data_IF_281423794452
#
_entry.id   IF_281423794452
#
_cell.length_a   1.000
_cell.length_b   1.000
_cell.length_c   1.000
_cell.angle_alpha   90.00
_cell.angle_beta   90.00
_cell.angle_gamma   90.00
#
_symmetry.space_group_name_H-M   'P 1'
#
loop_
_entity.id
_entity.type
_entity.pdbx_description
1 polymer ?
#
# COMPACT_ATOMS: atom_id res chain seq x y z
N UNK A 1 32.03 6.29 2.15
CA UNK A 1 30.65 6.13 2.31
C UNK A 1 29.88 6.09 0.57
N UNK A 2 29.01 5.06 0.19
CA UNK A 2 29.43 5.70 -1.43
C UNK A 2 27.74 6.46 -1.22
N UNK A 3 28.52 8.17 -2.10
CA UNK A 3 27.00 9.07 -2.35
C UNK A 3 26.35 8.32 -3.36
N UNK A 4 24.98 8.24 -3.10
CA UNK A 4 23.72 7.27 -3.75
C UNK A 4 23.79 8.98 -4.78
N UNK A 5 23.86 8.58 -6.23
CA UNK A 5 24.35 9.63 -7.40
C UNK A 5 22.85 10.51 -7.08
N UNK A 6 22.94 11.57 -7.20
CA UNK A 6 21.47 12.39 -7.22
C UNK A 6 21.04 12.46 -8.38
N UNK A 7 20.25 11.69 -9.40
CA UNK A 7 19.02 11.24 -10.31
C UNK A 7 18.67 13.17 -10.75
N UNK A 8 19.11 13.98 -10.84
CA UNK A 8 18.59 14.93 -11.72
C UNK A 8 17.83 14.73 -12.76
N UNK A 9 16.79 13.79 -12.95
CA UNK A 9 15.68 13.90 -14.28
C UNK A 9 14.80 13.38 -13.57
N UNK A 10 14.20 13.00 -11.98
CA UNK A 10 13.30 12.95 -11.04
C UNK A 10 13.35 13.33 -9.76
N UNK A 11 13.73 14.59 -9.84
CA UNK A 11 13.74 15.47 -8.28
C UNK A 11 12.61 15.87 -7.24
N UNK A 12 11.27 14.68 -8.55
CA UNK A 12 9.69 15.14 -8.10
C UNK A 12 9.67 13.90 -7.18
N UNK A 13 9.92 12.26 -7.65
CA UNK A 13 10.19 10.78 -6.67
C UNK A 13 11.19 11.01 -5.47
N UNK A 14 12.44 11.97 -6.21
CA UNK A 14 12.89 11.95 -4.97
C UNK A 14 13.33 12.03 -3.92
N UNK A 15 12.31 13.43 -4.11
CA UNK A 15 11.73 14.30 -2.79
C UNK A 15 10.46 13.56 -1.90
N UNK A 16 9.79 12.57 -2.41
CA UNK A 16 8.23 11.83 -2.56
C UNK A 16 9.23 10.18 -1.23
N UNK A 17 10.59 9.78 -1.86
CA UNK A 17 11.10 8.85 -1.21
C UNK A 17 11.95 9.51 -0.11
N UNK A 18 12.74 10.08 -0.10
CA UNK A 18 13.37 10.73 1.04
C UNK A 18 11.91 11.02 1.89
N UNK A 19 10.74 11.81 1.64
CA UNK A 19 10.24 12.40 2.20
C UNK A 19 9.33 11.17 2.94
N UNK A 20 9.04 9.82 2.43
CA UNK A 20 8.82 8.59 3.13
C UNK A 20 9.99 8.21 4.49
N UNK A 21 11.17 8.13 3.86
CA UNK A 21 12.02 7.89 4.50
C UNK A 21 12.52 8.60 6.01
N UNK A 22 12.00 10.19 5.54
CA UNK A 22 12.21 10.91 6.66
C UNK A 22 10.68 10.48 7.78
N UNK A 23 9.82 10.88 7.44
CA UNK A 23 8.46 10.60 8.34
C UNK A 23 8.63 9.23 9.15
N UNK A 24 9.00 7.88 8.69
CA UNK A 24 9.05 7.03 9.20
C UNK A 24 10.55 6.76 10.26
N UNK A 25 11.58 7.94 10.09
CA UNK A 25 12.50 7.99 11.58
C UNK A 25 11.92 9.09 12.16
N UNK A 26 11.00 10.03 11.86
CA UNK A 26 10.63 11.01 12.84
C UNK A 26 9.62 11.93 13.18
N UNK A 27 8.80 10.68 12.73
CA UNK A 27 7.01 10.98 12.70
C UNK A 27 6.46 12.24 12.13
N UNK A 28 4.98 12.37 12.02
CA UNK A 28 4.27 13.90 10.83
C UNK A 28 4.84 14.88 11.78
N UNK A 29 5.30 15.26 13.01
CA UNK A 29 4.96 16.20 13.86
C UNK A 29 6.40 16.68 13.46
N UNK A 30 7.18 15.75 13.35
CA UNK A 30 8.80 16.51 12.95
C UNK A 30 9.01 16.69 11.14
N UNK A 31 8.14 16.22 10.41
CA UNK A 31 8.17 16.16 9.39
C UNK A 31 8.64 17.81 8.58
N UNK A 32 9.12 18.14 7.87
CA UNK A 32 9.24 19.64 6.92
C UNK A 32 9.83 19.36 5.22
N UNK A 33 9.35 19.72 4.85
CA UNK A 33 9.89 20.52 3.23
C UNK A 33 11.41 20.60 3.33
N UNK A 34 11.98 21.52 4.32
CA UNK A 34 13.21 21.64 3.96
C UNK A 34 13.73 20.71 4.68
N UNK A 35 13.52 20.02 5.52
CA UNK A 35 14.36 18.33 5.94
C UNK A 35 14.35 17.64 5.05
N UNK A 36 13.49 17.67 4.27
CA UNK A 36 13.66 16.62 3.12
C UNK A 36 14.49 17.04 1.96
N UNK A 37 14.08 18.80 1.76
CA UNK A 37 15.37 18.86 0.59
C UNK A 37 16.90 18.68 1.28
N UNK A 38 17.29 18.88 2.46
CA UNK A 38 18.49 18.28 2.96
C UNK A 38 18.65 16.81 2.67
N UNK A 39 17.63 15.98 3.31
CA UNK A 39 18.38 14.83 3.00
C UNK A 39 18.64 14.59 1.33
N UNK A 40 17.81 15.20 0.64
CA UNK A 40 18.04 15.06 -1.29
C UNK A 40 19.31 15.44 -1.60
N UNK A 41 19.89 16.08 -0.91
CA UNK A 41 20.85 17.42 -1.28
C UNK A 41 20.64 18.80 -2.23
N UNK A 42 19.58 18.89 -2.10
CA UNK A 42 18.96 20.15 -2.90
C UNK A 42 18.69 21.25 -2.14
N UNK A 43 18.75 22.73 -2.90
CA UNK A 43 17.88 23.90 -2.34
C UNK A 43 16.95 24.09 -1.57
N UNK A 44 16.99 24.30 -0.50
CA UNK A 44 15.55 24.80 0.28
C UNK A 44 14.07 25.39 -1.02
N UNK A 45 14.55 26.09 -2.21
CA UNK A 45 13.75 26.40 -3.02
C UNK A 45 13.42 25.72 -3.87
N UNK A 46 13.97 24.35 -4.19
CA UNK A 46 13.72 23.10 -5.33
C UNK A 46 12.28 22.68 -5.18
N UNK A 47 11.88 22.26 -3.96
CA UNK A 47 10.55 21.40 -3.48
C UNK A 47 9.74 22.58 -4.52
N UNK A 48 9.66 23.65 -4.13
CA UNK A 48 8.28 24.60 -4.45
C UNK A 48 8.00 24.74 -5.81
N UNK A 49 9.18 23.90 -7.11
CA UNK A 49 8.44 23.90 -8.62
C UNK A 49 7.17 22.46 -8.56
N UNK A 50 7.47 21.16 -7.30
CA UNK A 50 6.64 20.32 -7.26
C UNK A 50 5.80 20.47 -6.26
N UNK A 51 6.09 20.93 -5.46
CA UNK A 51 4.67 21.09 -3.90
C UNK A 51 4.93 22.47 -3.40
N UNK A 52 3.88 23.07 -2.91
CA UNK A 52 3.33 24.01 -2.96
C UNK A 52 3.35 24.17 -0.91
N UNK A 53 2.93 22.93 -0.78
CA UNK A 53 2.88 22.96 0.56
C UNK A 53 3.61 21.75 1.25
N UNK A 54 3.39 21.57 2.54
CA UNK A 54 3.93 20.06 3.34
C UNK A 54 3.05 19.41 2.94
N UNK A 55 1.78 19.95 2.76
CA UNK A 55 0.34 18.72 2.84
C UNK A 55 0.49 18.19 1.24
N UNK A 56 0.76 19.18 0.34
CA UNK A 56 1.08 18.53 -0.99
C UNK A 56 1.83 17.12 -0.73
N UNK A 57 2.74 17.54 -0.59
CA UNK A 57 3.70 16.50 -0.20
C UNK A 57 3.60 14.58 0.29
N UNK A 58 2.52 15.52 1.22
CA UNK A 58 2.30 14.20 1.96
C UNK A 58 0.95 13.67 1.32
N UNK A 59 0.27 14.31 0.79
CA UNK A 59 -0.63 13.49 -0.34
C UNK A 59 0.09 12.94 -1.60
N UNK A 60 1.20 13.86 -2.41
CA UNK A 60 1.44 13.26 -3.41
C UNK A 60 3.06 11.36 -2.88
N UNK A 61 3.22 12.02 -1.69
CA UNK A 61 3.27 10.46 -1.10
C UNK A 61 2.51 8.93 -0.47
N UNK A 62 1.36 9.76 -0.24
CA UNK A 62 0.26 8.74 0.00
C UNK A 62 -0.07 7.69 -1.62
N UNK A 63 -0.20 8.88 -2.70
CA UNK A 63 -0.78 9.23 -3.72
C UNK A 63 0.57 7.76 -4.74
N UNK A 64 1.97 8.19 -4.35
CA UNK A 64 2.62 7.35 -4.76
C UNK A 64 3.18 5.76 -4.42
N UNK A 65 2.82 5.80 -3.57
CA UNK A 65 2.76 4.40 -2.63
C UNK A 65 1.51 3.64 -2.80
N UNK A 66 0.34 4.28 -2.79
CA UNK A 66 -0.89 3.58 -3.06
C UNK A 66 -1.09 3.30 -4.78
N UNK A 67 -0.43 3.84 -5.24
CA UNK A 67 -0.14 3.91 -7.06
C UNK A 67 0.46 2.45 -7.33
N UNK A 68 1.76 2.83 -6.77
CA UNK A 68 2.22 1.50 -6.94
C UNK A 68 2.05 0.20 -6.17
N UNK A 69 1.54 -0.35 -4.90
CA UNK A 69 0.67 -0.83 -4.78
C UNK A 69 -0.53 -1.56 -5.58
N UNK A 70 -1.21 -0.65 -5.83
CA UNK A 70 -2.56 -0.93 -7.15
C UNK A 70 -2.25 -1.49 -8.02
N UNK A 71 -0.95 -1.21 -8.58
CA UNK A 71 -0.44 -1.40 -10.53
C UNK A 71 -0.01 -3.07 -9.91
N UNK A 72 0.76 -3.16 -8.63
CA UNK A 72 1.29 -4.25 -8.52
C UNK A 72 -0.16 -5.60 -8.44
N UNK A 73 -1.08 -5.04 -7.28
CA UNK A 73 -2.33 -5.79 -7.17
C UNK A 73 -3.20 -5.88 -8.47
N UNK A 74 -3.17 -4.96 -9.36
CA UNK A 74 -3.68 -5.35 -10.63
C UNK A 74 -2.87 -6.04 -11.83
N UNK A 75 -1.41 -6.17 -11.33
CA UNK A 75 -0.91 -7.02 -12.23
C UNK A 75 -1.06 -8.62 -11.70
N UNK A 76 -1.35 -8.79 -10.57
CA UNK A 76 -1.38 -10.04 -9.98
C UNK A 76 -3.03 -10.76 -10.61
N UNK A 77 -3.50 -10.04 -10.98
CA UNK A 77 -5.35 -10.31 -10.84
C UNK A 77 -5.44 -10.44 -12.53
N UNK A 78 -4.98 -9.24 -13.37
CA UNK A 78 -4.78 -9.48 -14.21
C UNK A 78 -4.22 -10.95 -15.45
N UNK A 79 -3.02 -11.55 -14.25
CA UNK A 79 -2.00 -12.12 -14.99
C UNK A 79 -3.02 -13.88 -14.78
N UNK A 80 -4.00 -13.91 -14.02
CA UNK A 80 -5.01 -14.79 -13.75
C UNK A 80 -5.41 -15.03 -14.74
N UNK A 81 -5.87 -16.73 -15.15
CA UNK A 81 -6.40 -17.18 -16.46
C UNK A 81 -7.59 -17.26 -16.55
N UNK A 82 -8.33 -17.15 -15.02
CA UNK A 82 -9.71 -17.38 -14.81
C UNK A 82 -10.32 -15.81 -14.70
N UNK A 83 -11.57 -15.71 -14.81
CA UNK A 83 -11.87 -14.44 -14.98
C UNK A 83 -12.77 -14.37 -13.79
N UNK A 84 -13.36 -13.80 -12.61
CA UNK A 84 -14.08 -13.64 -11.44
C UNK A 84 -14.26 -15.38 -10.73
N UNK A 85 -12.82 -16.01 -10.60
CA UNK A 85 -12.19 -16.87 -9.80
C UNK A 85 -11.72 -16.56 -8.31
N UNK A 86 -12.13 -17.44 -7.75
CA UNK A 86 -11.54 -17.51 -6.32
C UNK A 86 -9.77 -17.18 -6.18
N UNK A 87 -9.24 -17.53 -7.28
CA UNK A 87 -8.02 -17.21 -7.43
C UNK A 87 -7.61 -16.03 -7.81
N UNK A 88 -8.22 -14.86 -7.85
CA UNK A 88 -7.85 -13.58 -8.02
C UNK A 88 -7.44 -12.99 -6.95
N UNK A 89 -8.62 -13.25 -5.74
CA UNK A 89 -8.12 -12.95 -4.18
C UNK A 89 -6.96 -13.12 -3.84
N UNK A 90 -6.69 -14.65 -4.41
CA UNK A 90 -5.45 -15.14 -3.53
C UNK A 90 -4.22 -14.50 -4.38
N UNK A 91 -4.09 -14.12 -5.77
CA UNK A 91 -3.37 -13.61 -6.36
C UNK A 91 -3.01 -12.54 -5.67
N UNK A 92 -3.83 -11.62 -5.44
CA UNK A 92 -4.02 -10.31 -5.35
C UNK A 92 -3.57 -10.26 -3.59
N UNK A 93 -4.21 -10.94 -2.72
CA UNK A 93 -3.84 -10.97 -1.31
C UNK A 93 -2.17 -11.49 -1.06
N UNK A 94 -1.44 -12.31 -2.35
CA UNK A 94 -0.50 -13.13 -2.22
C UNK A 94 0.57 -11.23 -2.19
N UNK A 95 0.08 -11.00 -3.69
CA UNK A 95 1.22 -9.22 -3.68
C UNK A 95 0.87 -8.73 -2.89
N UNK A 96 0.01 -8.65 -2.20
CA UNK A 96 -0.22 -7.39 -0.87
C UNK A 96 0.74 -7.47 0.03
N UNK A 97 0.76 -8.89 0.36
CA UNK A 97 1.99 -8.93 1.69
C UNK A 97 3.40 -9.00 0.86
N UNK A 98 3.14 -9.13 -0.05
CA UNK A 98 4.93 -9.41 -0.56
C UNK A 98 5.18 -8.07 -0.91
N UNK A 99 3.94 -7.27 -1.49
CA UNK A 99 4.55 -5.73 -1.88
C UNK A 99 5.09 -5.05 -0.63
N UNK A 100 4.79 -5.44 0.60
CA UNK A 100 5.18 -4.63 2.27
C UNK A 100 6.30 -5.52 2.69
N UNK A 101 6.24 -6.57 2.71
CA UNK A 101 7.60 -7.68 3.04
C UNK A 101 8.99 -6.48 2.20
N UNK A 102 8.41 -6.83 0.63
CA UNK A 102 9.41 -6.07 0.01
C UNK A 102 9.96 -4.40 0.45
N UNK A 103 8.95 -3.83 1.00
CA UNK A 103 8.71 -2.40 0.93
C UNK A 103 8.44 -1.92 2.89
N UNK A 104 8.67 -2.78 3.44
CA UNK A 104 8.35 -2.03 4.78
C UNK A 104 7.79 -0.36 5.42
N UNK A 105 8.91 0.30 4.92
CA UNK A 105 8.43 1.40 5.32
C UNK A 105 7.66 2.22 4.19
N UNK A 106 6.75 1.46 3.81
CA UNK A 106 5.96 1.72 2.65
C UNK A 106 4.37 1.67 3.75
N UNK A 107 4.41 0.28 4.29
CA UNK A 107 3.50 -0.31 5.12
C UNK A 107 3.39 0.38 6.58
N UNK A 108 4.27 0.97 7.02
CA UNK A 108 4.53 1.82 8.02
C UNK A 108 4.22 3.69 8.09
N UNK A 109 4.62 3.71 6.24
CA UNK A 109 3.99 5.57 6.35
C UNK A 109 2.53 5.12 6.20
N UNK A 110 2.15 4.33 5.13
CA UNK A 110 0.63 4.36 4.94
C UNK A 110 -0.40 4.46 6.08
N UNK A 111 -0.20 2.99 6.73
CA UNK A 111 -0.92 2.72 7.84
C UNK A 111 -0.71 3.96 9.80
N UNK A 112 0.49 3.93 9.79
CA UNK A 112 0.94 4.98 10.99
C UNK A 112 0.76 6.13 10.70
N UNK A 113 1.02 6.81 9.93
CA UNK A 113 1.61 8.10 9.34
C UNK A 113 0.55 8.98 8.53
N UNK A 114 -0.04 8.40 7.56
CA UNK A 114 -0.82 9.05 6.28
C UNK A 114 -2.12 9.12 6.91
N UNK A 115 -2.92 9.87 6.24
CA UNK A 115 -4.19 10.50 6.50
C UNK A 115 -5.38 9.93 5.34
N UNK A 116 -5.16 8.30 5.81
CA UNK A 116 -5.66 7.60 4.46
C UNK A 116 -7.53 7.62 5.42
N UNK A 117 -8.40 7.51 4.46
CA UNK A 117 -9.33 6.72 4.74
C UNK A 117 -9.28 5.55 4.47
N UNK A 118 -10.29 4.33 5.04
CA UNK A 118 -10.59 2.84 4.35
C UNK A 118 -11.80 2.79 5.09
N UNK A 119 -12.63 2.74 4.14
CA UNK A 119 -14.18 2.73 3.64
C UNK A 119 -14.88 1.26 3.95
N UNK A 120 -14.93 0.17 5.23
CA UNK A 120 -15.17 -0.56 4.50
C UNK A 120 -16.65 -1.22 4.31
N UNK A 121 -17.66 -0.17 4.36
CA UNK A 121 -19.28 -0.03 3.41
C UNK A 121 -18.99 -0.70 1.89
N UNK A 122 -20.09 -1.53 1.44
CA UNK A 122 -20.08 -1.79 0.16
C UNK A 122 -21.32 -0.36 -0.75
N UNK A 123 -21.53 0.34 -0.08
CA UNK A 123 -22.15 1.59 -0.37
C UNK A 123 -21.22 3.15 -0.27
N UNK A 124 -19.71 2.84 0.43
CA UNK A 124 -19.44 4.23 0.31
C UNK A 124 -18.71 4.54 -1.16
N UNK A 125 -18.45 5.94 -1.25
CA UNK A 125 -18.00 6.66 -2.18
C UNK A 125 -16.68 5.93 -3.00
N UNK A 126 -16.62 5.40 -4.00
CA UNK A 126 -15.31 4.87 -4.28
C UNK A 126 -14.58 5.54 -4.54
N UNK A 127 -14.69 6.67 -4.80
CA UNK A 127 -13.79 7.74 -5.36
C UNK A 127 -12.91 8.25 -4.15
N UNK A 128 -13.36 8.38 -2.98
CA UNK A 128 -13.19 8.89 -1.99
C UNK A 128 -12.39 7.82 -0.98
N UNK A 129 -12.12 6.45 -1.51
CA UNK A 129 -11.53 5.25 -0.83
C UNK A 129 -10.68 4.96 -1.37
N UNK A 130 -9.71 4.22 -0.46
CA UNK A 130 -8.46 3.76 -0.53
C UNK A 130 -8.66 2.33 -1.99
N UNK A 131 -8.16 2.70 -3.20
CA UNK A 131 -8.44 2.23 -4.46
C UNK A 131 -7.80 0.42 -4.16
N UNK A 132 -6.54 -0.04 -3.78
CA UNK A 132 -6.66 -1.65 -3.12
C UNK A 132 -7.67 -1.88 -2.66
N UNK A 133 -8.79 -1.37 -1.88
CA UNK A 133 -9.52 -1.73 -1.22
C UNK A 133 -10.97 -2.09 -2.21
N UNK A 134 -11.15 -0.83 -2.93
CA UNK A 134 -11.95 -1.13 -3.96
C UNK A 134 -12.25 -1.85 -5.09
N UNK A 135 -10.73 -2.48 -5.26
CA UNK A 135 -10.31 -3.57 -5.79
C UNK A 135 -10.98 -5.03 -5.52
N UNK A 136 -10.50 -4.96 -3.78
CA UNK A 136 -10.73 -5.93 -2.88
C UNK A 136 -12.70 -6.41 -3.23
N UNK A 137 -13.42 -5.01 -2.96
CA UNK A 137 -14.76 -5.56 -2.90
C UNK A 137 -15.26 -5.94 -4.49
N UNK A 138 -14.55 -5.17 -5.89
CA UNK A 138 -15.13 -5.29 -6.88
C UNK A 138 -14.82 -7.17 -7.63
N UNK A 139 -13.49 -7.93 -6.57
CA UNK A 139 -13.48 -8.65 -6.82
C UNK A 139 -14.14 -10.10 -5.83
N UNK A 140 -14.81 -9.52 -4.82
CA UNK A 140 -15.61 -10.47 -4.12
C UNK A 140 -17.11 -10.32 -4.24
N UNK A 141 -17.53 -9.08 -4.98
CA UNK A 141 -18.63 -8.86 -5.58
C UNK A 141 -19.33 -9.55 -7.23
N UNK A 142 -17.73 -9.79 -7.41
CA UNK A 142 -17.56 -10.77 -8.48
C UNK A 142 -17.96 -12.10 -8.37
N UNK A 143 -17.05 -12.56 -7.58
CA UNK A 143 -16.91 -13.74 -7.29
C UNK A 143 -17.88 -14.59 -6.88
N UNK A 144 -18.74 -13.74 -5.96
CA UNK A 144 -19.79 -14.12 -4.99
C UNK A 144 -21.21 -13.61 -4.75
N UNK A 145 -20.97 -12.23 -5.06
CA UNK A 145 -22.17 -11.17 -5.33
C UNK A 145 -23.36 -11.99 -6.17
N UNK A 146 -23.00 -12.30 -7.62
CA UNK A 146 -24.18 -13.20 -8.24
C UNK A 146 -24.19 -14.70 -8.01
N UNK A 147 -23.62 -15.35 -7.08
CA UNK A 147 -24.13 -16.32 -6.37
C UNK A 147 -25.20 -16.42 -5.08
N UNK A 148 -25.81 -15.47 -4.95
CA UNK A 148 -27.38 -14.80 -4.38
C UNK A 148 -26.63 -14.72 -2.78
N UNK A 149 -25.18 -14.81 -2.32
CA UNK A 149 -24.76 -13.80 -1.25
C UNK A 149 -25.70 -12.93 -0.71
N UNK A 150 -25.63 -12.77 0.98
CA UNK A 150 -26.30 -11.69 1.29
C UNK A 150 -24.98 -10.55 1.42
N UNK A 151 -25.55 -9.34 1.37
CA UNK A 151 -24.55 -8.00 1.57
C UNK A 151 -23.90 -8.48 3.03
N UNK A 152 -24.43 -8.17 3.99
CA UNK A 152 -24.10 -8.37 5.27
C UNK A 152 -22.87 -9.97 5.08
N UNK A 153 -22.75 -10.89 4.27
CA UNK A 153 -22.07 -11.94 4.44
C UNK A 153 -20.90 -11.53 3.17
N UNK A 154 -21.17 -10.64 2.58
CA UNK A 154 -20.31 -9.95 1.66
C UNK A 154 -19.03 -8.99 2.28
N UNK A 155 -20.05 -8.22 2.81
CA UNK A 155 -19.26 -7.60 3.63
C UNK A 155 -18.28 -7.66 4.65
N UNK A 156 -18.82 -9.06 5.57
CA UNK A 156 -18.02 -10.05 6.53
C UNK A 156 -16.74 -10.65 6.29
N UNK A 157 -16.78 -11.02 4.81
CA UNK A 157 -15.94 -11.60 3.89
C UNK A 157 -14.85 -10.89 3.43
N UNK A 158 -15.07 -9.27 2.94
CA UNK A 158 -14.71 -8.09 2.62
C UNK A 158 -13.24 -7.97 4.06
N UNK A 159 -14.18 -8.19 5.17
CA UNK A 159 -13.21 -7.50 6.26
C UNK A 159 -12.29 -9.09 6.31
N UNK A 160 -12.74 -9.90 6.77
CA UNK A 160 -12.14 -11.48 6.97
C UNK A 160 -10.72 -11.47 6.04
N UNK A 161 -11.28 -11.16 4.76
CA UNK A 161 -9.92 -11.77 3.86
C UNK A 161 -8.56 -10.00 4.15
N UNK A 162 -9.61 -8.87 3.94
CA UNK A 162 -8.84 -7.85 4.63
C UNK A 162 -7.73 -7.87 5.78
N UNK A 163 -8.47 -8.57 6.87
CA UNK A 163 -7.84 -9.05 8.12
C UNK A 163 -6.72 -9.57 8.13
N UNK A 164 -6.90 -11.10 7.46
CA UNK A 164 -6.03 -11.91 6.66
C UNK A 164 -4.62 -11.46 6.28
N UNK A 165 -4.88 -10.98 5.39
CA UNK A 165 -3.33 -9.83 4.51
C UNK A 165 -2.94 -9.14 5.37
N UNK A 166 -3.76 -8.37 6.08
CA UNK A 166 -2.92 -7.06 6.58
C UNK A 166 -2.27 -7.41 7.57
N UNK A 167 -2.83 -8.68 8.43
CA UNK A 167 -2.37 -8.83 9.91
C UNK A 167 -0.95 -9.83 9.68
N UNK A 168 -1.16 -10.40 7.93
CA UNK A 168 0.13 -10.77 7.95
C UNK A 168 1.20 -9.80 7.40
N UNK A 169 0.99 -9.18 6.52
CA UNK A 169 1.98 -7.61 6.66
C UNK A 169 2.07 -7.04 7.28
N UNK A 170 1.58 -7.00 8.52
CA UNK A 170 1.96 -5.93 9.45
C UNK A 170 2.87 -7.08 10.70
N UNK A 171 2.67 -8.05 10.94
CA UNK A 171 3.39 -9.05 11.60
C UNK A 171 4.64 -9.36 10.88
N UNK A 172 4.66 -9.23 9.32
CA UNK A 172 6.33 -9.67 8.88
C UNK A 172 6.81 -8.05 8.66
N UNK A 173 6.19 -7.36 8.28
CA UNK A 173 6.98 -5.77 8.33
C UNK A 173 7.58 -5.53 10.04
N UNK A 174 7.14 -6.07 11.26
CA UNK A 174 8.12 -5.96 12.33
C UNK A 174 9.42 -6.44 12.14
N UNK A 175 10.25 -5.28 12.64
CA UNK A 175 11.48 -5.43 12.87
C UNK A 175 12.17 -6.87 13.74
N UNK A 176 11.56 -6.82 14.65
CA UNK A 176 11.60 -8.01 15.88
C UNK A 176 11.16 -9.13 15.44
N UNK A 177 10.10 -9.49 14.31
CA UNK A 177 9.93 -10.52 13.90
C UNK A 177 10.79 -11.13 12.74
N UNK A 178 11.14 -12.60 12.87
CA UNK A 178 11.76 -13.14 11.96
C UNK A 178 11.08 -14.18 11.54
N UNK A 179 10.67 -14.58 10.43
CA UNK A 179 10.78 -16.17 9.51
C UNK A 179 11.80 -16.03 8.94
N UNK A 180 12.47 -17.68 9.19
CA UNK A 180 13.69 -18.12 8.64
C UNK A 180 13.30 -19.04 7.39
N UNK A 181 12.07 -19.23 6.93
CA UNK A 181 11.34 -19.80 6.08
C UNK A 181 10.74 -18.70 4.46
N UNK A 182 10.20 -19.17 3.65
CA UNK A 182 9.81 -18.28 2.35
C UNK A 182 8.28 -17.38 2.95
N UNK A 183 8.12 -16.75 3.45
CA UNK A 183 6.87 -16.14 3.23
C UNK A 183 5.51 -15.91 2.51
N UNK A 184 6.15 -16.17 1.29
CA UNK A 184 5.35 -16.32 -0.20
C UNK A 184 4.62 -18.11 -0.05
N UNK A 185 5.52 -18.67 0.52
CA UNK A 185 4.57 -20.07 0.32
C UNK A 185 3.77 -20.10 1.61
N UNK A 186 4.22 -19.35 3.07
CA UNK A 186 3.22 -19.30 4.07
C UNK A 186 2.11 -18.58 3.37
N UNK A 187 2.27 -17.49 2.88
CA UNK A 187 0.86 -16.78 2.35
C UNK A 187 -0.35 -17.48 2.01
N UNK A 188 0.15 -18.40 0.90
CA UNK A 188 -0.29 -19.00 0.15
C UNK A 188 -1.40 -20.28 1.11
N UNK A 189 -0.42 -20.97 2.29
CA UNK A 189 -0.81 -22.00 2.97
C UNK A 189 -2.13 -21.26 3.83
N UNK A 190 -2.04 -19.62 4.28
CA UNK A 190 -2.50 -19.03 5.05
C UNK A 190 -4.16 -18.37 4.73
N UNK A 191 -3.92 -18.15 3.35
CA UNK A 191 -5.12 -17.58 3.03
C UNK A 191 -5.81 -18.76 2.24
N UNK A 192 -5.35 -19.76 1.74
CA UNK A 192 -6.12 -21.00 1.58
C UNK A 192 -6.57 -22.29 2.08
N UNK A 193 -5.89 -22.07 3.72
CA UNK A 193 -5.79 -23.18 4.37
C UNK A 193 -8.14 -23.52 4.80
N UNK A 194 -8.30 -24.49 3.87
CA UNK A 194 -10.17 -24.93 4.36
C UNK A 194 -9.68 -25.57 5.72
#
# INVERSE_FOLDING_TARGET
MPNKPYHHGDLRNSLIEAGIELINRTGAGQFSLRKVCKLCGVSQTAPYSHFQSKEDLLEAMQDHVTQKLTEVLEGAVHACPEKNDQRELIEMGKSYVLFFINNPQYFQFLFSEASMRIDLSLDSDSSKNFPPFEMLKTIVFRVWGKNGMSKEKLEDTIIHLWATVHGLASIATMKNVRYDKDWAAKIEDIIWNK
#
